data_IF_771374943251
#
_entry.id   IF_771374943251
#
_cell.length_a   1.000
_cell.length_b   1.000
_cell.length_c   1.000
_cell.angle_alpha   90.00
_cell.angle_beta   90.00
_cell.angle_gamma   90.00
#
_symmetry.space_group_name_H-M   'P 1'
#
loop_
_entity.id
_entity.type
_entity.pdbx_description
1 polymer ?
#
# COMPACT_ATOMS: atom_id res chain seq x y z
N UNK A 1 -1.72 -16.23 -12.20
CA UNK A 1 -2.76 -15.26 -12.61
C UNK A 1 -3.98 -14.76 -11.32
N UNK A 2 -4.01 -15.56 -10.32
CA UNK A 2 -4.30 -15.46 -8.77
C UNK A 2 -3.82 -15.01 -7.91
N UNK A 3 -3.87 -13.84 -7.07
CA UNK A 3 -3.07 -13.93 -6.33
C UNK A 3 -3.12 -12.57 -5.71
N UNK A 4 -3.76 -11.28 -6.08
CA UNK A 4 -3.59 -9.87 -5.65
C UNK A 4 -5.01 -9.66 -4.24
N UNK A 5 -4.57 -9.03 -3.30
CA UNK A 5 -5.30 -8.11 -2.31
C UNK A 5 -5.87 -7.21 -2.97
N UNK A 6 -7.07 -7.28 -2.82
CA UNK A 6 -7.76 -5.71 -3.34
C UNK A 6 -8.65 -4.62 -2.45
N UNK A 7 -8.42 -3.84 -2.68
CA UNK A 7 -8.81 -2.56 -1.64
C UNK A 7 -10.25 -2.72 -1.94
N UNK A 8 -11.48 -2.62 -0.96
CA UNK A 8 -12.45 -2.46 -0.87
C UNK A 8 -12.77 -1.81 0.23
N UNK A 9 -13.54 -0.42 -0.15
CA UNK A 9 -14.08 0.36 0.36
C UNK A 9 -15.34 0.16 0.46
N UNK A 10 -15.89 -0.40 1.61
CA UNK A 10 -17.14 -0.50 1.54
C UNK A 10 -18.18 0.73 2.32
N UNK A 11 -19.01 1.39 1.25
CA UNK A 11 -20.06 2.20 1.77
C UNK A 11 -21.35 1.76 2.31
N UNK A 12 -21.16 2.16 3.76
CA UNK A 12 -22.12 1.85 5.21
C UNK A 12 -22.23 2.65 5.73
N UNK A 13 -23.51 3.51 5.89
CA UNK A 13 -23.95 4.02 7.25
C UNK A 13 -23.47 5.33 7.51
N UNK A 14 -23.95 6.51 7.17
CA UNK A 14 -23.17 7.98 7.26
C UNK A 14 -23.30 8.62 8.04
N UNK A 15 -23.74 7.36 9.52
CA UNK A 15 -23.10 7.66 10.87
C UNK A 15 -21.51 7.02 11.40
N UNK A 16 -21.66 6.07 10.71
CA UNK A 16 -20.61 5.44 11.12
C UNK A 16 -18.91 5.95 10.50
N UNK A 17 -18.74 6.09 11.32
CA UNK A 17 -16.83 6.69 10.47
C UNK A 17 -16.58 5.73 9.64
N UNK A 18 -16.06 6.31 8.49
CA UNK A 18 -15.42 5.40 7.34
C UNK A 18 -14.22 4.38 8.11
N UNK A 19 -14.86 3.23 7.88
CA UNK A 19 -13.74 2.15 8.39
C UNK A 19 -13.46 1.20 7.42
N UNK A 20 -11.85 2.02 7.24
CA UNK A 20 -10.99 1.48 6.10
C UNK A 20 -10.79 0.19 6.09
N UNK A 21 -11.24 -0.66 4.95
CA UNK A 21 -10.70 -2.18 5.69
C UNK A 21 -10.26 -2.94 4.62
N UNK A 22 -9.18 -3.86 4.56
CA UNK A 22 -8.67 -4.65 3.92
C UNK A 22 -9.12 -6.06 3.46
N UNK A 23 -9.80 -6.29 2.03
CA UNK A 23 -10.04 -7.51 2.42
C UNK A 23 -8.69 -8.57 1.64
N UNK A 24 -8.12 -9.29 2.25
CA UNK A 24 -7.20 -10.56 1.99
C UNK A 24 -7.97 -11.54 1.13
N UNK A 25 -8.02 -11.62 -0.42
CA UNK A 25 -8.61 -12.41 -1.12
C UNK A 25 -7.86 -14.02 -0.78
N UNK A 26 -6.32 -14.28 -0.39
CA UNK A 26 -6.42 -15.62 0.19
C UNK A 26 -6.93 -16.10 0.80
N UNK A 27 -7.61 -15.40 1.99
CA UNK A 27 -8.26 -16.13 3.05
C UNK A 27 -9.98 -15.29 3.38
N UNK A 28 -9.77 -14.31 2.41
CA UNK A 28 -11.45 -13.65 3.04
C UNK A 28 -11.09 -13.01 4.18
N UNK A 29 -10.17 -12.87 4.63
CA UNK A 29 -10.06 -12.13 5.99
C UNK A 29 -10.14 -10.63 5.41
N UNK A 30 -11.15 -10.14 6.27
CA UNK A 30 -11.49 -8.87 6.11
C UNK A 30 -10.22 -7.75 7.63
N UNK A 31 -9.50 -7.01 7.38
CA UNK A 31 -8.16 -6.84 8.14
C UNK A 31 -8.41 -5.18 8.34
N UNK A 32 -8.66 -4.46 9.64
CA UNK A 32 -9.15 -3.14 9.68
C UNK A 32 -7.57 -2.54 9.45
N UNK A 33 -8.12 -1.35 8.68
CA UNK A 33 -6.74 -0.36 8.81
C UNK A 33 -6.92 0.82 9.80
N UNK A 34 -7.43 0.34 10.80
CA UNK A 34 -7.71 1.33 12.05
C UNK A 34 -7.21 0.88 13.26
N UNK A 35 -6.55 1.51 14.14
CA UNK A 35 -6.63 0.79 15.81
C UNK A 35 -8.10 1.14 16.34
N UNK A 36 -7.74 0.27 17.15
CA UNK A 36 -9.40 -0.10 17.56
C UNK A 36 -9.55 0.65 19.08
N UNK A 37 -10.27 2.24 18.70
CA UNK A 37 -10.46 3.18 19.40
C UNK A 37 -11.40 3.28 20.49
N UNK A 38 -12.37 1.90 21.07
CA UNK A 38 -12.83 1.44 21.93
C UNK A 38 -12.64 0.57 22.40
N UNK A 39 -11.38 -0.15 22.46
CA UNK A 39 -10.37 -1.35 23.38
C UNK A 39 -9.76 -0.66 24.49
N UNK A 40 -10.02 -1.21 25.56
CA UNK A 40 -9.32 -0.70 26.65
C UNK A 40 -8.64 -2.06 27.44
N UNK A 41 -7.19 -1.75 27.60
CA UNK A 41 -6.47 -2.87 28.20
C UNK A 41 -5.78 -3.77 27.34
N UNK A 42 -5.44 -4.95 27.76
CA UNK A 42 -4.40 -6.11 27.13
C UNK A 42 -5.28 -6.19 25.74
N UNK A 43 -6.35 -6.30 25.44
CA UNK A 43 -7.24 -6.61 24.37
C UNK A 43 -6.25 -5.67 23.52
N UNK A 44 -6.33 -3.92 23.38
CA UNK A 44 -6.06 -3.21 22.14
C UNK A 44 -4.64 -3.79 22.13
N UNK A 45 -3.75 -4.28 23.23
CA UNK A 45 -1.96 -4.74 22.63
C UNK A 45 -2.05 -5.63 22.18
N UNK A 46 -2.77 -7.03 22.55
CA UNK A 46 -2.52 -8.09 21.82
C UNK A 46 -3.52 -8.42 20.54
N UNK A 47 -4.54 -8.06 20.22
CA UNK A 47 -5.63 -8.38 19.31
C UNK A 47 -5.40 -7.43 18.52
N UNK A 48 -6.06 -5.84 19.03
CA UNK A 48 -6.37 -4.53 18.26
C UNK A 48 -4.86 -4.64 17.32
N UNK A 49 -3.67 -4.57 17.93
CA UNK A 49 -2.33 -4.08 17.35
C UNK A 49 -2.45 -5.49 16.46
N UNK A 50 -2.60 -6.64 16.81
CA UNK A 50 -1.79 -7.61 15.86
C UNK A 50 -2.75 -7.93 14.40
N UNK A 51 -4.16 -7.65 14.76
CA UNK A 51 -5.04 -7.22 13.29
C UNK A 51 -4.66 -6.22 12.44
N UNK A 52 -4.01 -5.09 13.11
CA UNK A 52 -4.01 -3.35 12.41
C UNK A 52 -2.64 -3.68 11.87
N UNK A 53 -1.14 -4.46 12.50
CA UNK A 53 -0.15 -4.83 11.58
C UNK A 53 -0.22 -5.56 10.53
N UNK A 54 -1.45 -6.66 10.76
CA UNK A 54 -1.32 -7.93 9.93
C UNK A 54 -2.33 -6.79 8.39
N UNK A 55 -3.02 -5.96 8.71
CA UNK A 55 -3.69 -5.35 7.70
C UNK A 55 -2.37 -3.93 7.26
N UNK A 56 -1.54 -3.46 8.10
CA UNK A 56 -0.90 -2.67 7.17
C UNK A 56 0.01 -3.18 6.49
N UNK A 57 0.53 -4.97 6.85
CA UNK A 57 1.70 -5.35 5.93
C UNK A 57 0.65 -5.91 4.62
N UNK A 58 -0.59 -6.41 4.67
CA UNK A 58 -1.40 -6.03 3.65
C UNK A 58 -1.20 -5.45 2.87
N UNK A 59 -1.38 -4.06 2.99
CA UNK A 59 -1.48 -2.65 2.84
C UNK A 59 -0.25 -2.37 1.89
N UNK A 60 0.83 -2.57 2.95
CA UNK A 60 2.22 -2.65 2.09
C UNK A 60 2.32 -3.44 0.94
N UNK A 61 2.08 -4.61 1.12
CA UNK A 61 2.38 -5.34 0.21
C UNK A 61 1.30 -5.46 -1.32
N UNK A 62 0.17 -4.45 -1.13
CA UNK A 62 -0.52 -3.77 -2.47
C UNK A 62 0.27 -3.01 -3.22
N UNK A 63 1.03 -1.83 -2.29
CA UNK A 63 2.05 -1.02 -2.63
C UNK A 63 3.01 -1.45 -3.50
N UNK A 64 3.48 -2.46 -3.15
CA UNK A 64 4.80 -2.89 -3.76
C UNK A 64 4.42 -3.73 -4.73
N UNK A 65 3.37 -4.53 -5.04
CA UNK A 65 2.80 -5.04 -6.32
C UNK A 65 2.61 -4.28 -7.44
N UNK A 66 1.87 -3.18 -6.56
CA UNK A 66 1.39 -1.86 -7.89
C UNK A 66 2.80 -1.65 -8.38
N UNK A 67 3.67 -1.64 -7.57
CA UNK A 67 5.61 -1.03 -8.44
C UNK A 67 5.79 -2.19 -9.09
N UNK A 68 5.18 -3.21 -8.39
CA UNK A 68 6.41 -4.49 -9.64
C UNK A 68 5.50 -4.66 -11.05
N UNK A 69 4.34 -4.01 -10.70
CA UNK A 69 3.34 -4.01 -12.25
C UNK A 69 3.54 -2.89 -13.13
N UNK A 70 4.44 -2.28 -12.61
CA UNK A 70 4.52 -0.58 -13.04
C UNK A 70 5.32 -0.75 -13.56
N UNK A 71 6.89 -0.94 -13.13
CA UNK A 71 7.99 -1.97 -14.02
C UNK A 71 7.47 -2.98 -14.77
N UNK A 72 7.25 -3.85 -14.89
CA UNK A 72 7.09 -5.12 -15.54
C UNK A 72 6.30 -4.55 -16.85
N UNK A 73 5.06 -3.26 -16.55
CA UNK A 73 4.81 -2.47 -18.07
C UNK A 73 5.96 -1.66 -18.51
N UNK A 74 6.73 -1.16 -17.74
CA UNK A 74 7.37 -0.58 -18.40
C UNK A 74 8.36 -1.23 -19.29
N UNK A 75 8.83 -2.49 -18.70
CA UNK A 75 9.58 -3.27 -19.60
C UNK A 75 9.34 -3.35 -20.61
N UNK A 76 7.67 -4.28 -20.91
CA UNK A 76 6.85 -4.72 -22.10
C UNK A 76 6.78 -3.66 -22.46
N UNK A 77 6.80 -2.15 -22.35
CA UNK A 77 6.38 -1.00 -23.34
C UNK A 77 7.36 -0.53 -24.35
N UNK A 78 8.67 -1.25 -23.43
CA UNK A 78 9.56 -0.11 -24.11
C UNK A 78 10.56 -1.46 -25.37
N UNK A 79 9.60 -2.06 -25.84
CA UNK A 79 10.26 -2.79 -27.16
C UNK A 79 9.26 -2.37 -27.88
N UNK A 80 7.96 -1.32 -27.90
CA UNK A 80 7.34 -1.27 -28.71
C UNK A 80 6.64 0.75 -29.02
N UNK A 81 6.86 1.22 -28.15
CA UNK A 81 7.25 2.67 -28.29
C UNK A 81 8.57 3.54 -28.02
N UNK A 82 9.13 3.84 -29.04
CA UNK A 82 10.04 5.07 -28.47
C UNK A 82 9.75 6.34 -27.44
N UNK A 83 8.34 6.29 -26.70
CA UNK A 83 7.63 6.76 -25.80
C UNK A 83 8.18 6.35 -24.46
N UNK A 84 8.47 4.75 -24.12
CA UNK A 84 8.53 4.54 -22.96
C UNK A 84 10.18 4.01 -22.69
N UNK A 85 11.11 4.72 -23.78
CA UNK A 85 12.24 4.88 -23.67
C UNK A 85 12.93 6.79 -22.76
N UNK A 86 11.49 7.37 -23.18
CA UNK A 86 11.63 8.70 -22.42
C UNK A 86 11.43 8.49 -20.75
N UNK A 87 10.85 7.70 -20.24
CA UNK A 87 10.28 7.55 -19.12
C UNK A 87 10.68 6.08 -18.77
N UNK A 88 11.55 5.71 -18.17
CA UNK A 88 11.71 4.93 -17.83
C UNK A 88 11.10 4.66 -15.86
N UNK A 89 10.70 3.75 -16.22
CA UNK A 89 10.45 3.51 -14.35
C UNK A 89 11.63 4.07 -13.17
N UNK A 90 11.41 4.72 -12.48
CA UNK A 90 12.08 4.96 -11.39
C UNK A 90 12.16 4.20 -10.43
N UNK A 91 12.52 3.05 -10.09
CA UNK A 91 12.72 1.79 -8.74
C UNK A 91 12.28 3.16 -7.70
N UNK A 92 11.24 2.40 -6.76
CA UNK A 92 10.67 3.34 -5.61
C UNK A 92 12.00 3.81 -4.86
N UNK A 93 11.77 5.31 -4.64
CA UNK A 93 12.86 5.63 -3.56
C UNK A 93 13.46 5.26 -2.03
N UNK A 94 12.45 4.54 -1.84
CA UNK A 94 12.55 3.49 -0.58
C UNK A 94 12.50 1.94 -1.10
N UNK A 95 13.32 1.34 -0.72
CA UNK A 95 13.27 -0.25 -0.78
C UNK A 95 11.81 -0.22 0.07
N UNK A 96 11.35 -1.38 -0.57
CA UNK A 96 10.26 -2.43 0.23
C UNK A 96 10.58 -4.06 0.68
N UNK A 97 10.65 -4.46 1.68
CA UNK A 97 11.76 -5.66 1.94
C UNK A 97 10.61 -6.24 3.26
N UNK A 98 9.17 -7.10 3.11
CA UNK A 98 8.88 -7.71 3.86
C UNK A 98 7.97 -6.57 4.30
N UNK A 99 8.13 -6.29 6.34
CA UNK A 99 7.77 -5.50 7.11
C UNK A 99 7.90 -4.23 6.70
N UNK A 100 8.90 -3.81 5.97
CA UNK A 100 9.78 -2.44 6.08
C UNK A 100 9.91 -1.96 5.00
N UNK A 101 9.84 -0.57 5.32
CA UNK A 101 10.20 0.32 3.91
C UNK A 101 11.38 1.28 4.33
N UNK A 102 12.05 1.43 3.67
CA UNK A 102 13.74 2.14 3.89
C UNK A 102 13.79 1.63 5.13
N UNK A 103 14.19 0.24 5.49
CA UNK A 103 14.53 0.06 6.68
C UNK A 103 13.50 -0.04 7.83
N UNK A 104 12.62 0.64 8.12
CA UNK A 104 11.51 1.27 8.86
C UNK A 104 10.52 0.37 9.24
N UNK A 105 10.21 -0.51 10.09
CA UNK A 105 9.25 -1.33 10.63
C UNK A 105 7.35 -0.68 10.56
N UNK A 106 7.16 -1.25 9.67
CA UNK A 106 5.26 -0.76 9.51
C UNK A 106 4.27 -1.09 10.44
N UNK A 107 4.93 -2.28 11.06
CA UNK A 107 4.24 -2.90 12.08
C UNK A 107 4.02 -1.73 13.73
N UNK A 108 3.04 -1.64 14.04
CA UNK A 108 3.29 -0.61 15.52
C UNK A 108 3.22 -1.71 16.50
N UNK A 109 3.41 -2.97 16.56
CA UNK A 109 3.54 -3.48 17.94
C UNK A 109 5.72 -4.00 18.30
N UNK A 110 5.54 -3.34 19.45
CA UNK A 110 7.24 -3.41 19.80
C UNK A 110 7.89 -2.24 19.12
N UNK A 111 7.50 -0.91 18.30
CA UNK A 111 7.70 -0.16 17.67
C UNK A 111 7.87 0.82 18.28
N UNK A 112 8.95 1.83 18.13
CA UNK A 112 8.87 3.24 18.77
C UNK A 112 7.98 4.16 18.00
N UNK A 113 7.16 5.09 18.73
CA UNK A 113 6.43 6.04 17.77
C UNK A 113 6.54 6.36 16.64
N UNK A 114 7.84 7.36 16.64
CA UNK A 114 9.11 8.55 15.78
C UNK A 114 9.09 7.05 15.03
N UNK A 115 9.99 5.92 14.73
CA UNK A 115 10.41 4.82 14.07
C UNK A 115 8.93 4.56 13.30
N UNK A 116 7.88 3.94 13.77
CA UNK A 116 6.80 3.69 13.04
C UNK A 116 6.22 4.92 12.47
N UNK A 117 6.34 6.18 12.81
CA UNK A 117 5.80 7.38 11.65
C UNK A 117 6.61 7.44 10.67
N UNK A 118 8.00 7.33 10.99
CA UNK A 118 9.08 7.72 9.69
C UNK A 118 8.33 6.83 8.61
N UNK A 119 8.48 5.02 8.75
CA UNK A 119 7.86 4.01 8.12
C UNK A 119 6.57 4.53 7.27
N UNK A 120 5.45 5.17 7.82
CA UNK A 120 4.25 6.01 7.42
C UNK A 120 4.60 7.24 6.33
N UNK A 121 5.41 7.80 6.73
CA UNK A 121 6.16 8.97 5.70
C UNK A 121 6.81 8.60 4.61
N UNK A 122 7.54 7.55 4.80
CA UNK A 122 8.96 7.11 3.75
C UNK A 122 7.67 6.19 2.71
N UNK A 123 6.52 5.54 3.38
CA UNK A 123 5.46 5.13 2.60
C UNK A 123 4.64 6.05 1.85
N UNK A 124 4.38 6.75 2.34
CA UNK A 124 3.85 8.04 1.48
C UNK A 124 4.21 8.91 0.55
N UNK A 125 5.24 8.83 0.72
CA UNK A 125 6.64 9.22 -0.16
C UNK A 125 6.18 8.38 -1.44
N UNK A 126 6.49 7.19 -1.09
CA UNK A 126 6.27 6.22 -2.45
C UNK A 126 5.50 5.96 -3.36
N UNK A 127 4.26 5.99 -2.59
CA UNK A 127 2.93 6.13 -3.10
C UNK A 127 2.20 7.35 -3.85
N UNK A 128 3.10 8.64 -2.89
CA UNK A 128 3.16 10.09 -4.35
C UNK A 128 4.09 9.45 -6.04
N UNK A 129 5.52 9.45 -5.44
CA UNK A 129 5.83 8.99 -6.75
C UNK A 129 5.52 7.88 -7.66
N UNK A 130 4.50 7.02 -7.07
CA UNK A 130 3.84 5.98 -8.07
C UNK A 130 2.91 6.62 -8.92
N UNK A 131 2.10 7.20 -8.30
CA UNK A 131 0.80 8.65 -8.69
C UNK A 131 1.43 9.08 -9.78
N UNK A 132 2.71 9.99 -9.21
CA UNK A 132 3.14 10.73 -10.50
C UNK A 132 3.78 10.21 -11.44
N UNK A 133 4.08 8.56 -11.35
CA UNK A 133 4.57 8.10 -12.61
C UNK A 133 3.46 7.63 -13.69
N UNK A 134 2.07 7.32 -12.74
CA UNK A 134 1.02 6.84 -13.59
C UNK A 134 0.52 7.65 -13.91
N UNK A 135 0.54 9.34 -13.20
CA UNK A 135 -0.44 10.42 -14.13
C UNK A 135 0.12 11.02 -15.62
N UNK A 136 1.87 10.81 -15.44
CA UNK A 136 2.94 10.95 -16.31
C UNK A 136 2.38 9.83 -17.98
N UNK A 137 2.27 8.43 -17.50
CA UNK A 137 1.85 7.43 -18.44
C UNK A 137 0.24 7.73 -19.14
N UNK A 138 -0.72 8.11 -18.49
CA UNK A 138 -1.98 8.77 -18.71
C UNK A 138 -1.84 9.66 -19.73
N UNK A 139 -1.24 10.56 -19.40
CA UNK A 139 -1.38 12.22 -20.16
C UNK A 139 -0.45 11.69 -21.58
N UNK A 140 0.46 10.86 -21.34
CA UNK A 140 1.27 10.27 -22.62
C UNK A 140 0.93 9.22 -23.49
N UNK A 141 0.01 8.37 -22.93
CA UNK A 141 -0.74 7.76 -23.73
C UNK A 141 -1.85 7.79 -24.42
N UNK A 142 -2.28 9.09 -23.85
CA UNK A 142 -3.37 9.35 -24.37
C UNK A 142 -5.03 8.74 -24.05
N UNK A 143 -4.93 7.82 -22.94
CA UNK A 143 -6.04 7.10 -22.51
C UNK A 143 -6.65 7.91 -21.40
N UNK A 144 -7.72 8.37 -21.82
CA UNK A 144 -9.01 9.33 -21.25
C UNK A 144 -9.22 8.04 -20.24
N UNK A 145 -9.75 8.40 -18.96
CA UNK A 145 -10.35 7.48 -18.03
C UNK A 145 -11.59 6.81 -18.16
#
# INVERSE_FOLDING_TARGET
MENQPTLEAQEMDPNSMEEVLLCRKKDGAVLPLHGGGGEVGLSRFFYSNKRFDSAMMAFLECVKELADLLAAAAEDRSKDRAICRLFPFPELPYEIEGDRVGGFSIRLQLNQDERWTKALKLLLIDMKWLLEYIERICLVTGAAP
#
